data_IF_252144756205
#
_entry.id   IF_252144756205
#
_cell.length_a   1.000
_cell.length_b   1.000
_cell.length_c   1.000
_cell.angle_alpha   90.00
_cell.angle_beta   90.00
_cell.angle_gamma   90.00
#
_symmetry.space_group_name_H-M   'P 1'
#
loop_
_entity.id
_entity.type
_entity.pdbx_description
1 polymer ?
#
# COMPACT_ATOMS: atom_id res chain seq x y z
N UNK A 1 -3.73 -22.21 -10.00
CA UNK A 1 -3.12 -21.08 -9.27
C UNK A 1 -3.98 -20.54 -8.38
N UNK A 2 -3.88 -20.26 -7.39
CA UNK A 2 -4.74 -19.82 -5.76
C UNK A 2 -4.92 -18.77 -5.85
N UNK A 3 -6.14 -17.49 -7.17
CA UNK A 3 -6.84 -16.53 -6.84
C UNK A 3 -6.54 -16.33 -5.32
N UNK A 4 -6.10 -14.89 -4.96
CA UNK A 4 -6.56 -14.28 -3.41
C UNK A 4 -8.22 -14.91 -3.10
N UNK A 5 -8.31 -15.18 -2.22
CA UNK A 5 -9.43 -15.79 -1.62
C UNK A 5 -10.76 -14.43 -1.30
N UNK A 6 -11.76 -14.62 -1.82
CA UNK A 6 -12.94 -13.71 -2.41
C UNK A 6 -13.28 -12.60 -1.01
N UNK A 7 -13.12 -13.42 0.29
CA UNK A 7 -13.29 -12.73 2.05
C UNK A 7 -11.76 -12.15 1.85
N UNK A 8 -11.59 -10.91 1.62
CA UNK A 8 -10.30 -10.08 1.98
C UNK A 8 -10.37 -9.76 3.37
N UNK A 9 -9.19 -9.57 3.83
CA UNK A 9 -9.41 -9.16 5.72
C UNK A 9 -9.84 -8.14 5.70
N UNK A 10 -9.94 -8.40 6.61
CA UNK A 10 -11.34 -7.33 6.89
C UNK A 10 -10.66 -5.96 7.80
N UNK A 11 -9.16 -6.23 8.25
CA UNK A 11 -8.50 -5.38 9.29
C UNK A 11 -7.85 -4.42 8.23
N UNK A 12 -8.66 -2.88 7.89
CA UNK A 12 -7.94 -1.91 7.92
C UNK A 12 -6.83 -1.59 8.27
N UNK A 13 -5.45 -0.79 7.43
CA UNK A 13 -4.85 0.05 8.28
C UNK A 13 -4.37 1.06 7.47
N UNK A 14 -4.15 2.06 8.10
CA UNK A 14 -3.81 3.24 7.77
C UNK A 14 -2.12 2.93 7.16
N UNK A 15 -1.81 3.91 6.01
CA UNK A 15 -0.84 4.37 5.40
C UNK A 15 0.14 5.29 5.08
N UNK A 16 1.10 6.10 5.68
CA UNK A 16 1.19 7.51 6.11
C UNK A 16 2.42 7.74 5.46
N UNK A 17 3.27 8.38 4.97
CA UNK A 17 4.42 9.00 4.60
C UNK A 17 5.41 8.89 5.82
N UNK A 18 6.42 8.47 6.00
CA UNK A 18 7.31 8.63 7.01
C UNK A 18 7.97 10.24 7.17
N UNK A 19 8.15 10.83 6.08
CA UNK A 19 8.83 12.08 6.04
C UNK A 19 7.90 13.24 6.24
N UNK A 20 6.89 13.81 6.15
CA UNK A 20 5.50 14.40 5.96
C UNK A 20 4.41 14.01 6.82
N UNK A 21 4.21 12.28 7.44
CA UNK A 21 3.16 11.78 7.96
C UNK A 21 1.64 12.04 7.54
N UNK A 22 1.86 12.74 6.01
CA UNK A 22 0.23 12.96 5.31
C UNK A 22 0.12 10.99 4.78
N UNK A 23 -1.86 11.26 4.99
CA UNK A 23 -2.29 9.85 4.53
C UNK A 23 -1.99 9.40 2.98
N UNK A 24 -1.22 8.38 2.99
CA UNK A 24 -1.13 7.96 1.19
C UNK A 24 -2.64 7.34 1.32
N UNK A 25 -2.36 5.84 1.97
CA UNK A 25 -3.38 4.67 1.51
C UNK A 25 -4.22 4.11 3.01
N UNK A 26 -5.60 3.63 2.26
CA UNK A 26 -6.00 3.03 3.80
C UNK A 26 -6.06 1.53 3.07
N UNK A 27 -5.63 0.55 3.55
CA UNK A 27 -5.42 -0.48 3.14
C UNK A 27 -5.25 -1.71 3.84
N UNK A 28 -6.33 -2.76 3.67
CA UNK A 28 -6.82 -3.94 3.57
C UNK A 28 -5.39 -4.74 4.34
N UNK A 29 -5.19 -4.95 4.93
CA UNK A 29 -3.76 -6.02 5.52
C UNK A 29 -4.47 -7.14 6.05
N UNK A 30 -3.22 -8.12 5.25
CA UNK A 30 -3.66 -9.83 5.73
C UNK A 30 -2.48 -9.98 6.60
N UNK A 31 -2.12 -10.34 7.52
CA UNK A 31 -1.78 -10.57 8.66
C UNK A 31 -0.64 -9.59 9.58
N UNK A 32 0.37 -9.89 10.53
CA UNK A 32 0.99 -9.00 11.51
C UNK A 32 2.23 -8.80 10.71
N UNK A 33 2.82 -9.35 10.32
CA UNK A 33 4.03 -8.63 9.14
C UNK A 33 4.07 -7.00 8.51
N UNK A 34 5.68 -7.00 8.34
CA UNK A 34 5.84 -5.72 7.73
C UNK A 34 4.85 -5.45 6.50
N UNK A 35 4.81 -4.20 5.91
CA UNK A 35 4.18 -3.58 4.59
C UNK A 35 5.04 -3.72 3.98
N UNK A 36 5.61 -4.98 3.12
CA UNK A 36 6.41 -4.73 1.78
C UNK A 36 6.13 -4.60 0.57
N UNK A 37 4.17 -5.35 0.21
CA UNK A 37 3.73 -4.97 -0.76
C UNK A 37 2.12 -4.39 -0.61
N UNK A 38 1.43 -3.85 -1.45
CA UNK A 38 -0.08 -3.47 -1.11
C UNK A 38 -0.51 -3.66 -2.75
N UNK A 39 -1.19 -4.84 -2.88
CA UNK A 39 -2.15 -5.31 -4.12
C UNK A 39 -3.28 -4.20 -4.21
N UNK A 40 -3.48 -3.59 -5.69
CA UNK A 40 -4.20 -2.79 -5.77
C UNK A 40 -5.86 -3.09 -4.60
N UNK A 41 -6.18 -4.22 -5.56
CA UNK A 41 -7.65 -4.45 -4.98
C UNK A 41 -7.67 -4.25 -3.81
N UNK A 42 -6.77 -4.61 -2.78
CA UNK A 42 -7.27 -4.21 -1.26
C UNK A 42 -6.61 -2.88 -0.75
N UNK A 43 -6.78 -2.10 -1.62
CA UNK A 43 -6.88 -0.42 -1.65
C UNK A 43 -7.89 -0.05 -1.07
N UNK A 44 -8.49 0.45 0.15
CA UNK A 44 -9.63 1.03 -0.10
C UNK A 44 -9.69 2.57 -0.17
N UNK A 45 -8.95 3.32 0.63
CA UNK A 45 -8.87 4.64 -0.03
C UNK A 45 -7.51 5.23 -0.68
N UNK A 46 -7.47 5.86 -1.73
CA UNK A 46 -6.31 6.29 -2.36
C UNK A 46 -6.52 8.02 -2.34
N UNK A 47 -5.29 8.51 -1.85
CA UNK A 47 -4.95 9.44 -1.24
C UNK A 47 -3.64 10.44 -2.08
N UNK A 48 -3.23 10.12 -3.28
CA UNK A 48 -2.33 9.91 -3.78
C UNK A 48 -2.45 10.64 -5.07
N UNK A 49 -2.12 11.65 -5.60
CA UNK A 49 -2.06 12.15 -7.17
C UNK A 49 -1.31 11.22 -7.99
N UNK A 50 -0.44 10.82 -7.32
CA UNK A 50 0.82 10.16 -8.43
C UNK A 50 0.95 8.90 -7.70
N UNK A 51 0.67 7.54 -8.94
CA UNK A 51 0.99 6.25 -8.28
C UNK A 51 2.38 5.93 -7.05
N UNK A 52 2.70 5.49 -6.38
CA UNK A 52 3.90 5.82 -5.60
C UNK A 52 4.13 6.98 -5.43
N UNK A 53 3.75 7.93 -5.58
CA UNK A 53 4.24 9.20 -4.47
C UNK A 53 3.67 10.01 -4.15
N UNK A 54 4.38 10.63 -2.81
CA UNK A 54 3.37 11.59 -1.54
C UNK A 54 3.22 12.86 -2.67
N UNK A 55 1.72 12.98 -1.89
CA UNK A 55 1.25 13.97 -2.81
C UNK A 55 2.06 15.30 -2.01
N UNK A 56 2.27 15.55 -0.75
CA UNK A 56 2.85 16.78 0.45
C UNK A 56 4.28 16.39 -0.12
N UNK A 57 5.37 15.94 -0.23
CA UNK A 57 6.67 15.54 -0.07
C UNK A 57 7.33 15.32 -1.46
N UNK A 58 6.48 14.93 -2.25
CA UNK A 58 6.90 14.36 -3.25
C UNK A 58 7.52 13.00 -3.16
N UNK A 59 7.80 12.63 -2.25
CA UNK A 59 8.62 11.46 -2.35
C UNK A 59 7.95 9.99 -2.96
N UNK A 60 9.09 9.59 -3.16
CA UNK A 60 8.63 8.24 -3.93
C UNK A 60 8.54 7.33 -2.84
N UNK A 61 7.58 6.45 -2.58
CA UNK A 61 6.87 5.36 -1.23
C UNK A 61 7.37 4.33 -1.78
N UNK A 62 6.65 4.32 -3.51
CA UNK A 62 6.49 2.60 -3.52
C UNK A 62 6.63 2.78 -5.37
N UNK A 63 6.78 1.34 -6.13
CA UNK A 63 6.80 1.33 -7.47
C UNK A 63 5.41 0.61 -8.35
N UNK A 64 5.13 0.66 -9.13
CA UNK A 64 3.88 -0.29 -9.39
C UNK A 64 5.19 -1.51 -9.89
N UNK A 65 4.10 -2.93 -9.80
CA UNK A 65 4.82 -4.06 -10.01
C UNK A 65 3.72 -5.41 -9.94
N UNK A 66 3.81 -6.12 -10.48
CA UNK A 66 3.05 -7.32 -10.82
C UNK A 66 3.25 -8.28 -10.24
N UNK A 67 2.71 -8.65 -8.87
CA UNK A 67 2.98 -9.71 -7.73
C UNK A 67 2.24 -11.09 -8.04
N UNK A 68 2.54 -12.40 -8.41
CA UNK A 68 1.69 -13.52 -8.81
C UNK A 68 0.33 -13.11 -9.15
N UNK A 69 0.94 -12.36 -10.65
CA UNK A 69 -0.27 -11.83 -11.86
C UNK A 69 -1.18 -11.12 -11.46
N UNK A 70 -1.17 -10.30 -10.13
CA UNK A 70 -2.45 -9.21 -9.85
C UNK A 70 -1.49 -7.74 -9.30
N UNK A 71 -1.66 -6.45 -10.10
CA UNK A 71 -1.50 -5.57 -10.15
C UNK A 71 -1.10 -5.11 -8.40
N UNK A 72 0.12 -4.84 -7.94
CA UNK A 72 0.17 -4.51 -6.94
C UNK A 72 1.84 -2.79 -6.75
N UNK A 73 1.48 -2.56 -5.60
CA UNK A 73 2.61 -1.45 -5.21
C UNK A 73 3.41 -2.17 -4.55
N UNK A 74 4.76 -2.20 -4.29
CA UNK A 74 5.82 -3.06 -4.12
C UNK A 74 6.69 -1.88 -3.24
N UNK A 75 6.29 -1.59 -2.07
CA UNK A 75 6.99 -0.34 -1.02
C UNK A 75 8.44 -0.17 -1.02
N UNK A 76 8.88 0.84 -0.91
CA UNK A 76 10.07 1.29 -0.78
C UNK A 76 10.67 1.35 0.91
N UNK A 77 11.47 0.15 1.00
CA UNK A 77 12.04 0.56 2.82
C UNK A 77 12.28 1.68 3.45
N UNK A 78 11.39 1.64 4.93
CA UNK A 78 11.37 2.74 5.36
C UNK A 78 10.79 4.17 5.15
N UNK A 79 10.16 3.93 4.07
CA UNK A 79 9.41 5.25 3.11
C UNK A 79 8.19 5.49 4.17
N UNK A 80 7.25 4.58 4.28
CA UNK A 80 6.20 4.90 4.88
C UNK A 80 6.31 3.69 6.19
N UNK A 81 4.90 4.29 7.18
CA UNK A 81 4.66 4.31 8.41
C UNK A 81 3.21 3.47 8.28
N UNK A 82 2.83 2.38 8.64
CA UNK A 82 1.33 1.59 8.98
C UNK A 82 1.00 2.36 10.34
N UNK A 83 -0.14 2.37 10.24
CA UNK A 83 -0.82 2.77 11.69
C UNK A 83 -1.92 1.88 11.95
#
# INVERSE_FOLDING_TARGET
MAKPNKKGPTRTVDIFCAKCRSPLYKYRKGGKGALVKCFIERIVEDYTLSVGQCPQCGQIFARETMIRGAPAYKMVGGKVRMK
#
